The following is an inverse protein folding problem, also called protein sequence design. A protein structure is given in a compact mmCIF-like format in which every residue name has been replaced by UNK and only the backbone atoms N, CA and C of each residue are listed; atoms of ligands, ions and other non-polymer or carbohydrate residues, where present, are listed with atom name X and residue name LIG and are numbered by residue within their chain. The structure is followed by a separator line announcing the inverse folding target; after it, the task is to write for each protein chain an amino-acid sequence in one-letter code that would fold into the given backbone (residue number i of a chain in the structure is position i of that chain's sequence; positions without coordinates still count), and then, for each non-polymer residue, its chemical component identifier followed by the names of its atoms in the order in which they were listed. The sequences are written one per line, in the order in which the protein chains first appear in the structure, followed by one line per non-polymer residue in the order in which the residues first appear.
data_IF_975665218745
#
_entry.id   IF_975665218745
#
_cell.length_a   1.000
_cell.length_b   1.000
_cell.length_c   1.000
_cell.angle_alpha   90.00
_cell.angle_beta   90.00
_cell.angle_gamma   90.00
#
_symmetry.space_group_name_H-M   'P 1'
#
loop_
_entity.id
_entity.type
_entity.pdbx_description
1 polymer ?
#
# COMPACT_ATOMS: atom_id res chain seq x y z
N UNK A 1 18.72 -20.31 -5.04
CA UNK A 1 17.91 -19.47 -5.05
C UNK A 1 17.86 -18.44 -3.88
N UNK A 2 18.39 -17.43 -3.36
CA UNK A 2 18.18 -16.55 -2.33
C UNK A 2 16.65 -16.68 -1.68
N UNK A 3 16.04 -17.31 -0.67
CA UNK A 3 14.79 -17.42 -0.02
C UNK A 3 13.99 -15.78 -0.48
N UNK A 4 14.95 -14.71 0.21
CA UNK A 4 14.38 -13.22 -0.57
C UNK A 4 14.43 -13.33 -1.85
N UNK A 5 14.78 -13.65 -2.81
CA UNK A 5 14.33 -13.85 -3.80
C UNK A 5 13.08 -14.47 -4.94
N UNK A 6 12.65 -15.35 -3.78
CA UNK A 6 11.45 -16.63 -3.92
C UNK A 6 10.56 -15.48 -3.45
N UNK A 7 10.46 -14.43 -2.31
CA UNK A 7 9.53 -14.53 -1.63
C UNK A 7 8.67 -12.95 -2.83
N UNK A 8 10.25 -12.08 -3.28
CA UNK A 8 9.84 -10.94 -4.10
C UNK A 8 9.39 -11.43 -5.72
N UNK A 9 9.64 -12.51 -6.02
CA UNK A 9 8.86 -13.24 -7.15
C UNK A 9 7.51 -13.41 -7.02
N UNK A 10 7.35 -14.03 -5.75
CA UNK A 10 6.02 -14.58 -5.57
C UNK A 10 5.12 -12.85 -4.95
N UNK A 11 5.87 -12.08 -4.21
CA UNK A 11 5.19 -10.67 -4.36
C UNK A 11 4.57 -10.11 -5.58
N UNK A 12 5.44 -10.23 -5.98
CA UNK A 12 5.27 -9.13 -7.96
C UNK A 12 4.28 -10.35 -8.45
N UNK A 13 4.66 -11.59 -8.38
CA UNK A 13 3.29 -12.37 -9.18
C UNK A 13 1.54 -12.27 -8.42
N UNK A 14 1.90 -12.39 -7.26
CA UNK A 14 0.47 -11.87 -6.60
C UNK A 14 0.32 -10.62 -6.24
N UNK A 15 1.09 -9.62 -5.90
CA UNK A 15 0.56 -8.14 -6.87
C UNK A 15 -0.39 -8.16 -8.55
N UNK A 16 0.44 -8.49 -9.42
CA UNK A 16 -0.02 -8.17 -10.35
C UNK A 16 -1.00 -9.46 -11.01
N UNK A 17 -1.18 -10.33 -10.08
CA UNK A 17 -2.27 -11.44 -10.15
C UNK A 17 -3.86 -10.40 -9.53
N UNK A 18 -3.80 -9.54 -8.62
CA UNK A 18 -4.68 -8.86 -7.56
C UNK A 18 -5.16 -8.00 -8.66
N UNK A 19 -5.22 -7.64 -9.61
CA UNK A 19 -5.80 -6.41 -10.31
C UNK A 19 -6.48 -6.75 -11.46
N UNK A 20 -6.35 -8.53 -12.00
CA UNK A 20 -7.75 -8.98 -12.80
C UNK A 20 -8.58 -9.51 -12.45
N UNK A 21 -8.18 -10.40 -10.93
CA UNK A 21 -8.91 -11.29 -10.35
C UNK A 21 -10.01 -9.97 -9.70
N UNK A 22 -9.45 -8.71 -9.17
CA UNK A 22 -10.48 -7.60 -8.43
C UNK A 22 -11.83 -7.31 -9.62
N UNK A 23 -11.27 -6.96 -10.67
CA UNK A 23 -11.39 -6.67 -11.96
C UNK A 23 -12.98 -7.87 -12.28
N UNK A 24 -12.40 -9.11 -12.37
CA UNK A 24 -13.37 -10.52 -12.63
C UNK A 24 -14.61 -10.59 -11.46
N UNK A 25 -14.76 -9.94 -10.14
CA UNK A 25 -14.91 -10.01 -8.84
C UNK A 25 -15.58 -9.28 -8.79
N UNK A 26 -15.50 -7.64 -9.04
CA UNK A 26 -15.76 -6.67 -8.63
C UNK A 26 -16.35 -6.04 -9.67
N UNK A 27 -16.55 -6.73 -10.89
CA UNK A 27 -17.94 -5.51 -11.89
C UNK A 27 -18.57 -5.45 -11.31
N UNK A 28 -19.81 -5.40 -10.29
CA UNK A 28 -20.99 -4.91 -9.80
C UNK A 28 -20.59 -4.04 -8.13
N UNK A 29 -19.32 -4.30 -7.96
CA UNK A 29 -19.67 -3.83 -6.26
C UNK A 29 -18.85 -2.32 -6.43
N UNK A 30 -19.34 -1.42 -6.06
CA UNK A 30 -18.49 0.54 -5.82
C UNK A 30 -16.85 0.24 -5.35
N UNK A 31 -16.54 0.64 -6.38
CA UNK A 31 -14.92 0.54 -6.23
C UNK A 31 -14.32 0.63 -4.65
N UNK A 32 -15.24 1.97 -4.41
CA UNK A 32 -14.51 1.94 -2.60
C UNK A 32 -14.57 0.68 -1.92
N UNK A 33 -15.90 0.40 -1.87
CA UNK A 33 -16.24 -1.08 -1.22
C UNK A 33 -15.62 -2.14 -1.37
N UNK A 34 -14.92 -2.29 -2.57
CA UNK A 34 -14.14 -3.22 -3.32
C UNK A 34 -12.54 -3.17 -2.79
N UNK A 35 -12.42 -1.49 -2.39
CA UNK A 35 -11.21 -1.32 -1.79
C UNK A 35 -10.89 -1.92 -0.30
N UNK A 36 -12.37 -1.46 0.18
CA UNK A 36 -12.24 -1.54 2.08
C UNK A 36 -12.54 -3.23 2.11
N UNK A 37 -12.99 -4.09 1.02
CA UNK A 37 -13.22 -5.53 1.44
C UNK A 37 -11.74 -6.11 1.01
N UNK A 38 -11.19 -5.41 0.34
CA UNK A 38 -9.55 -5.87 0.15
C UNK A 38 -8.73 -5.61 1.15
N UNK A 39 -8.35 -4.39 1.75
CA UNK A 39 -7.84 -3.86 2.73
C UNK A 39 -8.45 -4.83 4.42
N UNK A 40 -9.52 -5.26 4.31
CA UNK A 40 -10.25 -5.91 5.48
C UNK A 40 -9.77 -7.25 5.16
N UNK A 41 -9.64 -8.32 4.19
CA UNK A 41 -8.99 -9.38 3.73
C UNK A 41 -7.63 -9.39 4.03
N UNK A 42 -6.94 -8.20 3.45
CA UNK A 42 -5.49 -8.40 3.82
C UNK A 42 -5.39 -8.25 5.60
N UNK A 43 -5.77 -7.46 6.15
CA UNK A 43 -5.57 -7.14 7.29
C UNK A 43 -6.06 -8.38 8.35
N UNK A 44 -7.20 -9.65 7.89
CA UNK A 44 -7.80 -10.38 8.36
C UNK A 44 -6.58 -11.51 8.41
N UNK A 45 -6.19 -11.75 7.01
CA UNK A 45 -5.24 -12.53 6.67
C UNK A 45 -3.99 -12.48 7.45
N UNK A 46 -3.21 -10.98 7.32
CA UNK A 46 -2.03 -10.99 8.29
C UNK A 46 -2.25 -11.58 9.78
N UNK A 47 -3.27 -11.10 10.37
CA UNK A 47 -3.56 -11.65 11.90
C UNK A 47 -3.56 -13.00 11.65
N UNK A 48 -4.52 -13.56 11.09
CA UNK A 48 -4.19 -15.34 10.84
C UNK A 48 -3.00 -15.88 10.57
N UNK A 49 -2.63 -15.17 9.44
CA UNK A 49 -1.36 -15.76 9.43
C UNK A 49 0.08 -15.24 10.29
N UNK A 50 -0.06 -14.17 11.43
CA UNK A 50 0.93 -13.98 11.87
C UNK A 50 0.20 -14.94 13.78
N UNK A 51 -0.84 -15.12 14.14
CA UNK A 51 -1.81 -15.98 15.14
C UNK A 51 -0.89 -17.43 14.88
N UNK A 52 -1.25 -17.80 13.85
CA UNK A 52 -0.20 -19.03 13.66
C UNK A 52 1.12 -19.23 13.64
N UNK A 53 1.79 -18.32 12.91
CA UNK A 53 3.08 -18.16 13.00
C UNK A 53 3.76 -18.06 14.35
N UNK A 54 3.04 -17.18 15.19
CA UNK A 54 3.14 -16.46 16.78
C UNK A 54 2.78 -18.01 18.34
N UNK A 55 1.82 -18.83 17.52
CA UNK A 55 1.16 -19.37 18.04
C UNK A 55 0.82 -18.89 19.42
N UNK A 56 -0.17 -17.83 19.17
CA UNK A 56 -0.69 -16.87 19.70
C UNK A 56 -1.22 -15.39 19.45
N UNK A 57 -1.70 -14.47 20.43
CA UNK A 57 -1.50 -13.25 19.79
C UNK A 57 -0.03 -12.47 20.49
N UNK A 58 0.97 -12.41 20.20
CA UNK A 58 2.13 -11.44 20.63
C UNK A 58 1.16 -9.78 20.30
N UNK A 59 1.78 -8.96 20.86
CA UNK A 59 1.87 -7.68 20.70
C UNK A 59 2.97 -7.18 20.13
N UNK A 60 2.48 -6.23 19.01
CA UNK A 60 3.37 -5.78 18.37
C UNK A 60 4.79 -5.15 18.65
N UNK A 61 5.13 -4.74 19.40
CA UNK A 61 5.94 -4.47 19.84
C UNK A 61 6.58 -2.35 19.60
N UNK A 62 4.87 -1.79 18.87
CA UNK A 62 4.91 -0.59 18.68
C UNK A 62 4.41 0.09 19.89
N UNK A 63 5.34 1.26 20.16
CA UNK A 63 5.63 2.00 21.40
C UNK A 63 4.50 3.25 20.88
N UNK A 64 3.77 4.17 21.75
CA UNK A 64 2.85 4.62 21.84
C UNK A 64 3.07 5.72 21.15
N UNK A 65 4.39 6.26 20.72
CA UNK A 65 5.25 6.81 19.89
C UNK A 65 4.57 6.57 18.36
N UNK A 66 4.81 5.35 17.96
CA UNK A 66 4.73 4.95 16.66
C UNK A 66 3.41 5.26 16.10
N UNK A 67 2.07 5.15 16.95
CA UNK A 67 1.29 4.81 16.72
C UNK A 67 0.31 5.82 15.81
N UNK A 68 0.86 7.51 16.01
CA UNK A 68 0.62 8.33 15.48
C UNK A 68 1.70 8.42 14.08
N UNK A 69 2.53 8.03 13.87
CA UNK A 69 3.09 7.72 12.44
C UNK A 69 2.49 6.80 11.64
N UNK A 70 2.47 5.76 12.04
CA UNK A 70 1.48 4.63 11.86
C UNK A 70 0.05 5.56 11.00
N UNK A 71 -0.23 5.87 12.09
CA UNK A 71 -1.77 6.52 11.26
C UNK A 71 -1.41 7.46 10.58
N UNK A 72 -0.85 8.43 10.28
CA UNK A 72 -0.43 9.06 8.94
C UNK A 72 -0.14 8.73 8.00
N UNK A 73 1.08 7.28 8.17
CA UNK A 73 0.88 6.55 6.98
C UNK A 73 0.08 6.08 6.40
N UNK A 74 -0.93 5.84 7.21
CA UNK A 74 -2.30 4.86 6.52
C UNK A 74 -3.36 6.53 5.66
N UNK A 75 -3.21 7.58 6.58
CA UNK A 75 -4.22 8.35 6.16
C UNK A 75 -3.43 9.29 5.11
N UNK A 76 -2.31 9.53 4.84
CA UNK A 76 -1.44 9.97 3.60
C UNK A 76 -1.47 9.01 2.16
N UNK A 77 -0.87 8.36 2.84
CA UNK A 77 0.12 7.00 2.23
C UNK A 77 -1.23 5.98 1.59
N UNK A 78 -2.60 5.42 2.07
CA UNK A 78 -3.32 4.41 1.91
C UNK A 78 -4.53 5.33 1.50
N UNK A 79 -5.10 6.23 2.30
CA UNK A 79 -6.74 6.96 1.61
C UNK A 79 -5.83 8.59 0.63
N UNK A 80 -5.53 9.35 1.12
CA UNK A 80 -5.55 10.55 0.48
C UNK A 80 -4.78 10.19 -0.57
N UNK A 81 -3.27 9.60 -0.82
CA UNK A 81 -2.84 9.48 -2.28
C UNK A 81 -3.21 8.44 -3.44
N UNK A 82 -3.91 7.45 -3.27
CA UNK A 82 -5.03 7.04 -4.36
C UNK A 82 -6.46 7.27 -4.78
N UNK A 83 -6.77 8.53 -3.28
CA UNK A 83 -8.03 9.44 -3.88
C UNK A 83 -7.57 10.16 -4.71
N UNK A 84 -6.51 11.61 -4.44
CA UNK A 84 -5.82 12.35 -5.40
C UNK A 84 -5.52 12.03 -6.57
N UNK A 85 -4.98 10.18 -6.80
CA UNK A 85 -4.68 9.63 -7.74
C UNK A 85 -5.97 9.88 -8.92
N UNK A 86 -7.00 8.93 -8.48
CA UNK A 86 -8.14 9.17 -8.75
C UNK A 86 -8.90 10.48 -9.44
N UNK A 87 -8.82 11.47 -8.60
CA UNK A 87 -9.13 13.15 -8.84
C UNK A 87 -8.20 13.35 -9.57
N UNK A 88 -7.47 13.34 -9.98
CA UNK A 88 -6.12 13.44 -11.03
C UNK A 88 -6.37 13.01 -12.38
N UNK A 89 -6.55 12.01 -12.56
CA UNK A 89 -7.03 10.89 -13.75
C UNK A 89 -8.42 11.64 -14.33
N UNK A 90 -9.29 12.72 -13.29
CA UNK A 90 -10.51 12.91 -14.28
C UNK A 90 -10.30 14.24 -14.67
N UNK A 91 -8.95 14.99 -14.23
CA UNK A 91 -8.59 16.01 -14.43
C UNK A 91 -7.74 16.43 -15.67
N UNK A 92 -6.60 15.29 -15.85
CA UNK A 92 -5.54 14.90 -16.68
C UNK A 92 -5.67 13.58 -17.53
N UNK A 93 -4.71 13.44 -18.46
CA UNK A 93 -4.94 12.37 -19.50
C UNK A 93 -3.59 11.40 -18.60
N UNK A 94 -4.19 10.37 -18.67
CA UNK A 94 -3.20 9.04 -18.49
C UNK A 94 -1.94 9.13 -18.33
N UNK A 95 -1.55 9.51 -19.62
CA UNK A 95 -0.58 9.68 -20.24
C UNK A 95 0.72 10.38 -19.47
N UNK A 96 0.03 11.80 -19.33
CA UNK A 96 0.14 12.92 -18.28
C UNK A 96 0.47 12.45 -17.18
N UNK A 97 -0.35 11.74 -16.36
CA UNK A 97 -0.75 10.82 -15.12
C UNK A 97 0.71 10.23 -14.76
N UNK A 98 0.89 9.29 -15.85
CA UNK A 98 1.65 8.59 -15.99
C UNK A 98 3.48 9.23 -15.86
N UNK A 99 3.07 10.26 -16.64
CA UNK A 99 4.83 10.86 -16.45
C UNK A 99 4.90 11.48 -15.24
N UNK A 100 3.50 12.59 -14.78
CA UNK A 100 3.77 13.24 -13.46
C UNK A 100 4.35 12.26 -12.27
N UNK A 101 3.52 10.64 -12.25
CA UNK A 101 4.11 9.80 -11.37
C UNK A 101 5.64 9.50 -11.34
N UNK A 102 6.46 9.91 -12.22
CA UNK A 102 8.01 9.13 -12.68
C UNK A 102 8.52 10.08 -11.53
N UNK A 103 7.97 11.24 -11.01
CA UNK A 103 8.46 12.11 -9.59
C UNK A 103 8.01 12.03 -8.71
N UNK A 104 7.89 10.80 -8.14
CA UNK A 104 6.96 10.31 -6.95
C UNK A 104 8.53 10.55 -6.22
N UNK A 105 9.37 9.25 -6.83
CA UNK A 105 10.68 8.94 -6.17
C UNK A 105 11.40 10.08 -5.61
N UNK A 106 11.21 11.27 -6.77
CA UNK A 106 12.24 12.64 -6.62
C UNK A 106 11.60 13.41 -5.20
N UNK A 107 10.26 13.08 -5.42
CA UNK A 107 9.42 14.44 -4.44
C UNK A 107 9.92 13.40 -2.82
N UNK A 108 9.82 11.97 -3.00
CA UNK A 108 10.09 11.47 -1.96
C UNK A 108 11.51 11.39 -1.04
N UNK A 109 12.62 11.29 -1.99
CA UNK A 109 13.97 11.58 -1.46
C UNK A 109 13.86 13.40 -1.18
N UNK A 110 13.59 14.42 -1.48
CA UNK A 110 13.37 15.42 -1.37
C UNK A 110 12.94 15.83 0.04
N UNK A 111 11.98 15.06 0.27
CA UNK A 111 11.13 15.09 1.59
C UNK A 111 11.39 14.44 2.86
N UNK A 112 12.28 12.59 2.48
CA UNK A 112 13.20 12.28 3.30
C UNK A 112 14.33 13.86 4.15
N UNK A 113 15.16 13.63 2.84
CA UNK A 113 16.39 15.16 3.30
C UNK A 113 15.80 15.90 3.85
N UNK A 114 14.48 16.74 3.53
CA UNK A 114 13.94 18.04 4.41
C UNK A 114 13.49 17.76 5.55
N UNK A 115 12.67 16.83 5.43
CA UNK A 115 11.80 16.64 6.62
C UNK A 115 12.41 15.52 7.67
N UNK A 116 12.96 14.56 7.41
CA UNK A 116 13.77 13.62 8.28
C UNK A 116 15.42 13.66 8.61
N UNK A 117 15.96 14.68 7.73
CA UNK A 117 17.57 15.21 7.59
C UNK A 117 17.84 14.14 7.12
N UNK A 118 17.89 13.16 6.43
CA UNK A 118 18.19 11.95 5.78
C UNK A 118 19.01 12.16 4.82
N UNK A 119 20.54 12.76 5.12
CA UNK A 119 21.81 12.82 3.74
C UNK A 119 21.94 11.87 3.18
N UNK A 120 21.85 11.64 2.37
CA UNK A 120 21.85 10.36 1.30
C UNK A 120 23.70 10.27 1.31
#
# INVERSE_FOLDING_TARGET
MNTSVIYALAAAALFGASTPLAKLLGTEIPPVLLAGLLYLGSGTGLVLLRLLRDRGWKRSGLSVSEWPWLVGAVVFGGILGPVALMVGLTLTSAATASLMLNLEPVLTAVLAWVVFKENA
#
